data_IF_821043196058
#
_entry.id   IF_821043196058
#
_cell.length_a   1.000
_cell.length_b   1.000
_cell.length_c   1.000
_cell.angle_alpha   90.00
_cell.angle_beta   90.00
_cell.angle_gamma   90.00
#
_symmetry.space_group_name_H-M   'P 1'
#
loop_
_entity.id
_entity.type
_entity.pdbx_description
1 polymer ?
#
# COMPACT_ATOMS: atom_id res chain seq x y z
N UNK A 1 -24.21 -33.91 1.58
CA UNK A 1 -24.85 -33.03 0.49
C UNK A 1 -25.36 -33.48 -1.32
N UNK A 2 -26.69 -33.48 -1.60
CA UNK A 2 -26.58 -34.02 -2.98
C UNK A 2 -25.62 -33.55 -3.62
N UNK A 3 -24.76 -34.29 -4.09
CA UNK A 3 -25.01 -34.73 -5.90
C UNK A 3 -25.04 -33.62 -6.97
N UNK A 4 -24.21 -32.28 -6.64
CA UNK A 4 -24.10 -31.43 -7.61
C UNK A 4 -22.80 -31.48 -8.29
N UNK A 5 -22.79 -31.85 -9.58
CA UNK A 5 -21.32 -31.87 -10.52
C UNK A 5 -20.45 -30.51 -10.44
N UNK A 6 -19.34 -30.45 -9.83
CA UNK A 6 -18.64 -29.36 -9.78
C UNK A 6 -18.59 -28.40 -10.67
N UNK A 7 -18.76 -28.82 -12.03
CA UNK A 7 -18.81 -28.44 -13.25
C UNK A 7 -20.02 -26.95 -13.16
N UNK A 8 -21.45 -27.65 -12.43
CA UNK A 8 -22.78 -27.04 -12.80
C UNK A 8 -22.49 -25.93 -11.57
N UNK A 9 -21.77 -25.72 -10.11
CA UNK A 9 -21.69 -25.20 -9.35
C UNK A 9 -19.92 -24.39 -9.34
N UNK A 10 -19.24 -24.32 -9.98
CA UNK A 10 -17.91 -23.61 -10.07
C UNK A 10 -18.61 -21.88 -10.05
N UNK A 11 -19.10 -22.07 -10.62
CA UNK A 11 -19.47 -20.33 -11.18
C UNK A 11 -20.65 -19.64 -10.23
N UNK A 12 -21.24 -20.59 -8.65
CA UNK A 12 -21.58 -20.28 -8.24
C UNK A 12 -22.07 -20.48 -6.74
N UNK A 13 -20.48 -21.36 -6.38
CA UNK A 13 -19.91 -21.49 -4.76
C UNK A 13 -19.53 -20.20 -4.51
N UNK A 14 -19.11 -19.01 -5.74
CA UNK A 14 -18.34 -17.91 -5.33
C UNK A 14 -19.22 -16.42 -5.81
N UNK A 15 -20.31 -17.09 -5.26
CA UNK A 15 -21.43 -15.97 -5.66
C UNK A 15 -21.02 -14.44 -4.88
N UNK A 16 -19.92 -13.95 -5.28
CA UNK A 16 -19.35 -12.51 -5.05
C UNK A 16 -20.09 -11.38 -4.46
N UNK A 17 -20.94 -11.36 -5.33
CA UNK A 17 -21.90 -10.05 -5.88
C UNK A 17 -22.86 -9.72 -4.60
N UNK A 18 -23.45 -10.55 -3.75
CA UNK A 18 -24.16 -10.47 -2.67
C UNK A 18 -23.03 -9.75 -1.83
N UNK A 19 -21.94 -9.71 -1.98
CA UNK A 19 -20.81 -9.58 -0.69
C UNK A 19 -20.41 -8.15 -1.00
N UNK A 20 -20.41 -7.91 -2.74
CA UNK A 20 -19.85 -6.57 -2.77
C UNK A 20 -20.53 -5.39 -2.98
N UNK A 21 -22.41 -6.07 -2.87
CA UNK A 21 -23.39 -4.88 -3.17
C UNK A 21 -23.62 -4.63 -2.16
N UNK A 22 -23.15 -4.91 -0.89
CA UNK A 22 -23.97 -4.42 0.55
C UNK A 22 -23.21 -2.81 0.25
N UNK A 23 -24.00 -2.37 1.05
CA UNK A 23 -24.12 -0.54 0.99
C UNK A 23 -24.55 -0.19 2.47
N UNK A 24 -24.30 0.87 3.05
CA UNK A 24 -24.57 1.85 3.95
C UNK A 24 -24.89 0.69 5.26
N UNK A 25 -24.51 -0.67 5.69
CA UNK A 25 -24.14 -1.09 6.79
C UNK A 25 -23.78 -0.65 7.48
N UNK A 26 -23.62 -1.27 9.02
CA UNK A 26 -23.08 -0.43 10.23
C UNK A 26 -21.96 -0.64 10.68
N UNK A 27 -20.87 -1.45 9.73
CA UNK A 27 -19.81 -1.81 9.59
C UNK A 27 -18.98 -0.93 10.60
N UNK A 28 -17.79 -1.78 10.81
CA UNK A 28 -17.16 -0.36 11.67
C UNK A 28 -16.91 1.26 12.21
N UNK A 29 -18.60 0.82 13.04
CA UNK A 29 -19.00 2.87 12.94
C UNK A 29 -18.21 3.09 14.36
N UNK A 30 -17.53 1.91 14.99
CA UNK A 30 -16.72 2.00 16.36
C UNK A 30 -15.65 2.53 16.21
N UNK A 31 -15.32 2.26 14.89
CA UNK A 31 -13.34 1.73 14.68
C UNK A 31 -12.86 2.92 14.51
N UNK A 32 -12.29 3.19 15.12
CA UNK A 32 -10.99 4.70 14.94
C UNK A 32 -9.97 4.49 14.19
N UNK A 33 -10.14 5.23 13.13
CA UNK A 33 -8.41 5.06 12.60
C UNK A 33 -7.32 6.29 12.46
N UNK A 34 -6.47 6.34 13.03
CA UNK A 34 -5.67 7.84 12.85
C UNK A 34 -5.72 7.82 11.21
N UNK A 35 -5.80 9.09 11.26
CA UNK A 35 -5.70 10.27 10.02
C UNK A 35 -5.30 11.41 10.06
N UNK A 36 -4.04 11.70 9.00
CA UNK A 36 -3.60 13.00 8.92
C UNK A 36 -4.54 14.52 8.70
N UNK A 37 -4.36 15.15 9.32
CA UNK A 37 -5.23 16.12 9.35
C UNK A 37 -5.90 16.50 7.83
N UNK A 38 -6.80 16.76 7.78
CA UNK A 38 -7.41 17.69 6.82
C UNK A 38 -6.46 18.84 5.75
N UNK A 39 -6.31 19.62 7.06
CA UNK A 39 -4.93 20.91 6.41
C UNK A 39 -3.59 19.75 5.98
N UNK A 40 -3.24 18.71 5.85
CA UNK A 40 -2.14 18.08 5.60
C UNK A 40 -2.37 17.40 4.54
N UNK A 41 -3.40 17.06 4.07
CA UNK A 41 -4.16 16.34 2.75
C UNK A 41 -4.19 17.71 2.01
N UNK A 42 -5.14 18.52 2.28
CA UNK A 42 -5.39 20.14 1.42
C UNK A 42 -3.64 20.20 1.04
N UNK A 43 -2.65 20.31 1.78
CA UNK A 43 -1.18 20.38 1.03
C UNK A 43 -0.21 19.92 0.16
N UNK A 44 -0.92 18.76 0.54
CA UNK A 44 -0.86 17.18 -0.78
C UNK A 44 -1.18 17.45 -1.85
N UNK A 45 -2.15 17.68 -2.00
CA UNK A 45 -2.98 17.72 -3.33
C UNK A 45 -2.57 19.21 -3.75
N UNK A 46 -2.14 19.95 -3.26
CA UNK A 46 -1.90 21.36 -4.27
C UNK A 46 -0.41 21.05 -4.74
N UNK A 47 0.14 20.44 -3.87
CA UNK A 47 1.59 20.19 -4.19
C UNK A 47 1.17 19.22 -5.51
N UNK A 48 0.82 18.35 -5.33
CA UNK A 48 0.48 17.37 -6.63
C UNK A 48 -0.10 18.49 -8.15
N UNK A 49 -0.53 19.00 -7.72
CA UNK A 49 -1.76 20.00 -8.66
C UNK A 49 -0.71 20.87 -9.35
N UNK A 50 -0.33 21.50 -7.87
CA UNK A 50 1.36 22.82 -8.47
C UNK A 50 2.18 21.90 -9.52
N UNK A 51 2.93 20.55 -9.49
CA UNK A 51 3.23 19.66 -10.16
C UNK A 51 2.62 19.24 -11.83
N UNK A 52 1.27 18.95 -11.30
CA UNK A 52 0.39 18.43 -12.82
C UNK A 52 0.37 20.18 -13.60
N UNK A 53 0.22 21.32 -13.05
CA UNK A 53 0.31 22.64 -13.69
C UNK A 53 1.47 22.66 -14.39
N UNK A 54 2.92 22.44 -13.55
CA UNK A 54 3.88 22.85 -14.28
C UNK A 54 4.35 22.12 -15.48
N UNK A 55 3.62 20.48 -15.77
CA UNK A 55 3.92 19.68 -16.87
C UNK A 55 2.55 19.95 -17.81
N UNK A 56 1.77 20.63 -17.66
CA UNK A 56 0.50 21.10 -18.43
C UNK A 56 -0.31 19.41 -18.57
N UNK A 57 -0.28 18.44 -17.61
CA UNK A 57 -1.21 17.47 -16.97
C UNK A 57 -2.94 17.80 -16.43
N UNK A 58 -3.87 17.21 -17.45
CA UNK A 58 -5.30 17.27 -16.94
C UNK A 58 -5.60 16.51 -15.53
N UNK A 59 -5.16 15.32 -15.75
CA UNK A 59 -5.39 14.23 -14.78
C UNK A 59 -3.58 13.66 -14.67
N UNK A 60 -3.72 12.91 -13.08
CA UNK A 60 -3.40 11.64 -13.33
C UNK A 60 -3.55 9.96 -12.23
N UNK A 61 -2.93 9.31 -12.91
CA UNK A 61 -3.07 8.03 -12.24
C UNK A 61 -2.44 8.04 -11.45
N UNK A 62 -2.32 7.76 -9.89
CA UNK A 62 -1.54 7.58 -9.10
C UNK A 62 -1.60 5.90 -7.82
N UNK A 63 -0.63 5.24 -8.71
CA UNK A 63 -1.38 3.85 -8.20
C UNK A 63 -0.45 3.34 -6.49
N UNK A 64 -0.78 2.33 -6.04
CA UNK A 64 -0.39 2.04 -4.93
C UNK A 64 -0.86 0.36 -4.54
N UNK A 65 0.27 -0.49 -3.86
CA UNK A 65 -0.23 -1.56 -3.64
C UNK A 65 0.80 -1.87 -2.93
N UNK A 66 0.86 -3.26 -2.17
CA UNK A 66 1.79 -4.02 -1.21
C UNK A 66 3.25 -4.40 -1.59
N UNK A 67 3.50 -3.35 -2.25
CA UNK A 67 4.79 -3.23 -2.53
C UNK A 67 6.10 -2.13 -1.49
N UNK A 68 7.05 -2.44 -1.23
CA UNK A 68 7.88 -1.81 -0.18
C UNK A 68 7.66 -0.68 -0.74
N UNK A 69 8.17 0.30 -1.96
CA UNK A 69 8.39 1.19 -2.65
C UNK A 69 6.82 2.40 -2.41
N UNK A 70 5.46 1.63 -2.53
CA UNK A 70 5.10 2.59 -2.94
C UNK A 70 4.65 2.64 -1.22
N UNK A 71 5.23 2.44 0.11
CA UNK A 71 4.85 2.82 1.51
C UNK A 71 5.37 4.00 1.91
N UNK A 72 4.20 4.65 2.21
CA UNK A 72 4.30 6.33 2.48
C UNK A 72 4.16 7.23 1.31
N UNK A 73 4.19 6.95 0.27
CA UNK A 73 3.79 7.08 -1.45
C UNK A 73 2.82 6.94 -2.33
N UNK A 74 2.50 7.51 -3.22
CA UNK A 74 1.40 7.04 -4.62
C UNK A 74 0.35 7.53 -3.45
N UNK A 75 -0.87 6.45 -3.48
CA UNK A 75 -2.22 6.25 -3.27
C UNK A 75 -2.26 6.51 -1.81
N UNK A 76 -0.93 5.74 -1.05
CA UNK A 76 -1.20 5.73 0.45
C UNK A 76 -1.11 6.98 1.12
N UNK A 77 0.28 8.05 0.45
CA UNK A 77 0.12 9.05 0.84
C UNK A 77 -0.67 10.56 0.47
N UNK A 78 -2.08 10.18 -0.81
CA UNK A 78 -3.00 10.76 -1.14
C UNK A 78 -4.14 10.54 -0.02
N UNK A 79 -4.65 9.16 0.16
CA UNK A 79 -5.75 8.50 0.54
C UNK A 79 -5.25 8.50 2.34
N UNK A 80 -4.03 7.86 2.59
CA UNK A 80 -4.32 7.34 3.98
C UNK A 80 -4.39 5.92 4.00
N UNK A 81 -4.74 5.26 2.62
CA UNK A 81 -5.15 3.77 2.76
C UNK A 81 -4.09 2.78 2.54
N UNK A 82 -3.82 1.51 2.69
CA UNK A 82 -2.62 0.97 1.98
C UNK A 82 -3.42 -0.56 1.62
N UNK A 83 -3.74 -0.98 0.71
CA UNK A 83 -3.97 -2.15 -0.08
C UNK A 83 -2.89 -3.62 -0.61
N UNK A 84 -3.59 -4.87 -0.02
CA UNK A 84 -2.95 -5.92 -0.27
C UNK A 84 -3.64 -6.85 -1.42
N UNK A 85 -4.50 -6.50 -1.11
CA UNK A 85 -5.59 -7.28 -2.65
C UNK A 85 -5.25 -7.21 -3.61
N UNK A 86 -4.66 -6.31 -4.54
CA UNK A 86 -4.09 -6.78 -5.68
C UNK A 86 -2.99 -6.00 -6.29
N UNK A 87 -2.39 -6.33 -7.25
CA UNK A 87 -0.87 -5.82 -7.76
C UNK A 87 -0.68 -4.50 -7.68
N UNK A 88 -2.04 -3.42 -7.26
CA UNK A 88 -2.32 -1.99 -7.46
C UNK A 88 -3.34 -1.71 -7.16
N UNK A 89 -3.88 -0.36 -6.62
CA UNK A 89 -5.05 0.48 -6.84
C UNK A 89 -4.98 1.38 -7.20
N UNK A 90 -5.32 2.21 -7.79
CA UNK A 90 -5.66 3.02 -8.11
C UNK A 90 -6.01 4.45 -7.72
N UNK A 91 -5.19 5.91 -7.58
CA UNK A 91 -6.75 7.10 -7.29
C UNK A 91 -6.30 7.71 -9.14
N UNK A 92 -7.13 7.98 -9.02
CA UNK A 92 -7.90 9.01 -10.66
C UNK A 92 -8.04 10.51 -9.96
N UNK A 93 -6.47 11.38 -9.76
CA UNK A 93 -6.49 12.41 -9.13
C UNK A 93 -6.45 13.62 -10.71
N UNK A 94 -7.95 14.16 -10.92
CA UNK A 94 -7.73 15.75 -11.77
C UNK A 94 -7.18 16.68 -11.34
N UNK A 95 -6.84 17.28 -12.58
CA UNK A 95 -6.07 18.95 -11.95
C UNK A 95 -7.21 20.01 -11.57
N UNK A 96 -8.36 19.53 -11.38
CA UNK A 96 -9.68 20.24 -11.11
C UNK A 96 -10.68 19.34 -10.49
N UNK A 97 -11.76 19.60 -9.42
CA UNK A 97 -12.59 18.79 -8.60
C UNK A 97 -11.44 17.82 -7.89
N UNK A 98 -12.81 16.65 -7.26
CA UNK A 98 -12.30 15.83 -6.03
C UNK A 98 -11.73 14.19 -6.85
N UNK A 99 -10.44 13.73 -6.11
CA UNK A 99 -9.77 12.51 -6.50
C UNK A 99 -11.03 11.42 -6.22
N UNK A 100 -10.92 10.22 -7.11
CA UNK A 100 -11.63 8.90 -7.13
C UNK A 100 -10.18 7.70 -6.24
N UNK A 101 -10.81 6.93 -5.68
CA UNK A 101 -10.06 6.16 -4.98
C UNK A 101 -10.81 4.89 -5.87
N UNK A 102 -9.82 4.20 -6.71
CA UNK A 102 -10.47 2.65 -7.39
C UNK A 102 -9.85 1.63 -6.87
N UNK A 103 -10.68 0.95 -6.30
CA UNK A 103 -10.19 -0.08 -4.55
C UNK A 103 -10.59 -1.84 -4.96
N UNK A 104 -9.58 -2.11 -5.04
CA UNK A 104 -9.73 -3.32 -5.40
C UNK A 104 -10.82 -4.51 -5.12
N UNK A 105 -11.53 -4.66 -3.96
CA UNK A 105 -12.09 -5.06 -3.30
C UNK A 105 -14.03 -4.19 -3.21
N UNK A 106 -15.09 -5.00 -3.47
CA UNK A 106 -16.36 -4.46 -2.71
C UNK A 106 -17.18 -4.45 -1.77
N UNK A 107 -18.10 -4.24 -1.13
CA UNK A 107 -18.85 -4.79 -0.31
C UNK A 107 -18.34 -4.28 1.15
N UNK A 108 -18.12 -4.90 2.13
CA UNK A 108 -18.12 -4.48 3.54
C UNK A 108 -16.57 -3.84 3.40
N UNK A 109 -15.60 -3.99 2.88
CA UNK A 109 -13.99 -3.95 2.55
C UNK A 109 -14.03 -2.23 2.10
N UNK A 110 -15.00 -1.71 1.16
CA UNK A 110 -14.87 -0.43 0.80
C UNK A 110 -15.96 0.02 2.10
N UNK A 111 -16.32 -0.18 2.34
CA UNK A 111 -17.32 0.38 3.57
C UNK A 111 -16.34 0.72 4.64
N UNK A 112 -15.92 -0.03 5.30
CA UNK A 112 -14.20 0.49 5.82
C UNK A 112 -13.31 1.47 5.14
N UNK A 113 -13.09 1.15 3.84
CA UNK A 113 -11.65 2.17 3.35
C UNK A 113 -12.64 3.54 3.35
N UNK A 114 -14.15 3.72 2.74
CA UNK A 114 -14.74 5.05 3.09
C UNK A 114 -14.53 5.94 4.44
N UNK A 115 -14.39 5.11 5.47
CA UNK A 115 -14.46 5.73 6.71
C UNK A 115 -12.96 5.69 7.18
N UNK A 116 -11.80 4.83 6.49
CA UNK A 116 -10.13 5.43 6.78
C UNK A 116 -9.68 6.39 6.20
N UNK A 117 -10.44 6.01 5.07
CA UNK A 117 -9.49 7.25 3.62
C UNK A 117 -9.65 8.31 3.78
N UNK A 118 -8.84 9.64 3.46
CA UNK A 118 -8.98 10.66 3.05
C UNK A 118 -9.98 11.19 2.22
N UNK A 119 -9.57 10.45 0.85
CA UNK A 119 -10.77 10.02 -0.32
C UNK A 119 -12.05 9.50 -0.37
N UNK A 120 -13.02 10.15 -0.46
CA UNK A 120 -14.64 9.91 -0.43
C UNK A 120 -14.96 9.11 -1.37
N UNK A 121 -14.94 9.50 -2.60
CA UNK A 121 -15.08 8.55 -3.91
C UNK A 121 -14.18 7.46 -3.68
N UNK A 122 -14.63 6.49 -3.22
CA UNK A 122 -14.23 5.23 -3.16
C UNK A 122 -15.28 4.18 -3.96
N UNK A 123 -14.35 3.67 -5.10
CA UNK A 123 -15.52 3.18 -6.35
C UNK A 123 -14.84 1.27 -6.51
N UNK A 124 -15.21 0.27 -6.61
CA UNK A 124 -14.74 -0.98 -6.22
C UNK A 124 -14.20 -1.34 -7.74
N UNK A 125 -13.46 -2.25 -7.95
CA UNK A 125 -12.18 -2.36 -9.35
C UNK A 125 -13.57 -3.37 -10.01
N UNK A 126 -14.68 -3.89 -9.62
CA UNK A 126 -15.29 -4.76 -10.52
C UNK A 126 -14.46 -6.04 -10.64
N UNK A 127 -13.57 -6.60 -9.77
CA UNK A 127 -13.19 -7.88 -9.75
C UNK A 127 -11.74 -7.61 -10.68
N UNK A 128 -11.14 -6.49 -10.60
CA UNK A 128 -9.53 -6.10 -11.08
C UNK A 128 -9.89 -6.00 -12.44
N UNK A 129 -11.35 -5.03 -12.60
CA UNK A 129 -11.30 -4.42 -13.77
C UNK A 129 -10.96 -2.89 -13.52
N UNK A 130 -9.93 -2.60 -13.00
CA UNK A 130 -9.82 -1.07 -12.56
C UNK A 130 -9.89 -0.05 -13.76
N UNK A 131 -9.18 -0.56 -15.07
CA UNK A 131 -8.95 0.45 -15.97
C UNK A 131 -10.61 0.83 -16.64
N UNK A 132 -11.21 0.44 -16.39
CA UNK A 132 -13.15 0.42 -17.07
C UNK A 132 -13.30 1.10 -16.00
N UNK A 133 -13.40 1.52 -14.33
CA UNK A 133 -13.50 2.40 -14.28
C UNK A 133 -12.88 3.45 -13.68
N UNK A 134 -11.44 3.60 -14.45
CA UNK A 134 -10.67 4.79 -14.27
C UNK A 134 -11.30 5.58 -16.00
N UNK A 135 -11.87 4.74 -16.34
CA UNK A 135 -12.08 5.65 -18.01
C UNK A 135 -13.32 6.05 -17.34
N UNK A 136 -14.30 5.31 -16.93
CA UNK A 136 -15.68 6.26 -16.64
C UNK A 136 -15.68 7.69 -15.94
N UNK A 137 -14.61 6.98 -15.22
CA UNK A 137 -14.23 8.59 -14.06
C UNK A 137 -13.82 9.83 -14.81
N UNK A 138 -12.58 9.05 -15.91
CA UNK A 138 -11.76 10.06 -16.54
C UNK A 138 -12.99 10.83 -17.22
N UNK A 139 -13.58 10.16 -17.96
CA UNK A 139 -15.07 10.86 -19.07
C UNK A 139 -16.30 11.35 -18.39
N UNK A 140 -16.51 11.33 -17.11
CA UNK A 140 -17.26 11.97 -16.15
C UNK A 140 -16.15 13.54 -15.75
N UNK A 141 -15.37 13.58 -15.77
CA UNK A 141 -14.06 14.45 -15.57
C UNK A 141 -14.57 15.40 -17.00
N UNK A 142 -14.78 14.72 -18.01
CA UNK A 142 -14.96 15.58 -19.37
C UNK A 142 -13.27 15.39 -19.87
N UNK A 143 -12.63 14.83 -19.80
CA UNK A 143 -11.04 14.46 -19.86
C UNK A 143 -10.42 13.52 -21.05
N UNK A 144 -11.75 12.72 -21.78
CA UNK A 144 -11.23 12.44 -23.11
C UNK A 144 -9.68 12.88 -24.14
N UNK A 145 -10.09 13.95 -24.27
CA UNK A 145 -9.00 14.51 -25.05
C UNK A 145 -8.13 15.16 -24.28
N UNK A 146 -7.57 14.97 -22.54
CA UNK A 146 -6.61 15.42 -21.99
C UNK A 146 -5.49 14.35 -22.07
N UNK A 147 -4.47 15.34 -21.67
CA UNK A 147 -2.71 14.62 -20.84
C UNK A 147 -3.39 14.37 -19.81
N UNK A 148 -3.06 12.69 -19.52
CA UNK A 148 -3.03 11.52 -18.47
C UNK A 148 -2.02 11.18 -17.82
N UNK A 149 -0.87 12.10 -17.26
CA UNK A 149 0.04 11.25 -16.58
C UNK A 149 -0.61 9.68 -15.75
N UNK A 150 0.59 8.75 -15.85
CA UNK A 150 0.84 7.20 -15.44
C UNK A 150 2.26 7.45 -14.37
N UNK A 151 1.92 7.55 -13.37
CA UNK A 151 2.86 7.46 -12.07
C UNK A 151 3.33 6.19 -11.67
N UNK A 152 4.69 5.93 -11.04
CA UNK A 152 5.53 4.85 -10.86
C UNK A 152 4.58 3.59 -9.21
N UNK A 153 4.16 2.90 -9.66
CA UNK A 153 3.73 2.23 -8.12
C UNK A 153 5.16 1.47 -7.38
N UNK A 154 6.34 1.04 -8.37
CA UNK A 154 7.50 0.83 -7.87
C UNK A 154 8.39 1.76 -8.79
N UNK A 155 9.32 2.90 -8.25
CA UNK A 155 10.41 4.29 -8.62
C UNK A 155 11.37 3.31 -8.75
N UNK A 156 11.96 1.84 -8.05
CA UNK A 156 13.11 1.31 -8.38
C UNK A 156 13.19 0.24 -9.69
N UNK A 157 11.94 -0.50 -9.82
CA UNK A 157 12.12 -0.86 -11.10
C UNK A 157 11.31 -0.78 -12.80
N UNK A 158 10.69 0.94 -12.47
CA UNK A 158 10.23 1.72 -13.03
C UNK A 158 9.15 1.36 -13.47
N UNK A 159 8.59 0.57 -12.08
CA UNK A 159 7.05 -0.23 -12.98
C UNK A 159 5.93 0.88 -12.62
N UNK A 160 4.11 0.63 -13.25
CA UNK A 160 3.48 1.75 -13.33
C UNK A 160 2.19 1.39 -13.30
N UNK A 161 1.86 0.48 -14.11
CA UNK A 161 0.52 -0.77 -13.92
C UNK A 161 0.30 -1.69 -14.89
N UNK A 162 -0.53 -2.65 -14.56
CA UNK A 162 -0.07 -4.38 -15.87
C UNK A 162 -0.56 -3.54 -17.09
N UNK A 163 -0.17 -4.51 -18.03
CA UNK A 163 -0.22 -4.34 -19.12
C UNK A 163 -1.69 -4.13 -19.80
N UNK A 164 -2.70 -5.31 -19.04
CA UNK A 164 -3.86 -5.35 -19.55
C UNK A 164 -5.00 -3.83 -18.99
N UNK A 165 -4.53 -3.30 -17.84
CA UNK A 165 -5.13 -2.20 -17.77
C UNK A 165 -4.46 -1.03 -18.51
N UNK A 166 -3.52 -1.01 -18.66
CA UNK A 166 -2.79 0.19 -19.68
C UNK A 166 -3.47 0.08 -21.58
N UNK A 167 -3.40 -1.46 -21.65
CA UNK A 167 -4.04 -1.59 -22.91
C UNK A 167 -5.42 -1.21 -23.31
N UNK A 168 -6.23 -1.23 -21.92
CA UNK A 168 -7.42 -0.94 -21.57
C UNK A 168 -7.66 0.42 -21.62
N UNK A 169 -7.35 1.11 -21.34
CA UNK A 169 -7.21 2.87 -20.94
C UNK A 169 -6.84 3.18 -22.19
N UNK A 170 -5.36 2.74 -22.96
CA UNK A 170 -5.32 2.99 -24.72
C UNK A 170 -6.29 3.08 -25.45
N UNK A 171 -7.18 1.72 -25.94
CA UNK A 171 -8.34 1.71 -26.55
C UNK A 171 -9.37 2.18 -26.22
N UNK A 172 -9.51 2.73 -24.94
CA UNK A 172 -11.01 3.05 -24.80
C UNK A 172 -10.85 4.82 -24.54
N UNK A 173 -9.78 5.13 -24.56
CA UNK A 173 -9.44 6.62 -24.39
C UNK A 173 -8.30 7.49 -25.51
N UNK A 174 -8.85 7.00 -27.14
CA UNK A 174 -7.68 7.10 -28.09
C UNK A 174 -7.27 8.11 -28.82
N UNK A 175 -8.18 9.39 -27.85
CA UNK A 175 -8.21 10.76 -28.04
C UNK A 175 -7.35 11.56 -26.78
N UNK A 176 -7.20 10.39 -26.02
CA UNK A 176 -5.95 11.22 -24.78
C UNK A 176 -4.61 10.80 -24.95
N UNK A 177 -3.66 11.93 -24.42
CA UNK A 177 -1.88 11.14 -24.43
C UNK A 177 -2.22 11.10 -23.46
N UNK A 178 -1.21 9.53 -22.99
CA UNK A 178 -0.79 8.85 -21.77
C UNK A 178 0.38 9.53 -21.92
N UNK A 179 0.81 9.88 -20.74
CA UNK A 179 2.17 9.69 -20.43
C UNK A 179 2.80 9.48 -19.37
N UNK A 180 4.11 8.42 -19.22
CA UNK A 180 4.93 8.19 -18.41
C UNK A 180 5.65 9.39 -17.45
N UNK A 181 5.69 9.29 -16.08
CA UNK A 181 5.85 10.51 -15.05
C UNK A 181 6.94 9.59 -14.59
N UNK A 182 8.15 9.44 -14.66
CA UNK A 182 9.01 9.00 -13.27
C UNK A 182 10.00 10.14 -12.40
N UNK A 183 9.74 9.42 -11.50
CA UNK A 183 10.28 10.07 -9.99
C UNK A 183 9.52 11.42 -9.27
N UNK A 184 8.21 11.23 -9.49
CA UNK A 184 6.90 12.36 -9.41
C UNK A 184 6.81 12.10 -8.43
N UNK A 185 6.60 11.25 -7.19
CA UNK A 185 6.74 10.81 -6.35
C UNK A 185 7.52 10.85 -5.55
N UNK A 186 9.08 10.72 -5.66
CA UNK A 186 10.20 10.83 -5.08
C UNK A 186 10.21 12.21 -4.77
N UNK A 187 9.96 13.68 -5.81
CA UNK A 187 9.78 14.82 -5.58
C UNK A 187 8.92 15.36 -3.92
N UNK A 188 7.60 14.82 -4.62
CA UNK A 188 6.62 15.06 -3.74
C UNK A 188 6.78 14.37 -2.42
N UNK A 189 7.24 13.33 -2.15
CA UNK A 189 7.58 13.01 -0.67
C UNK A 189 8.72 13.52 -0.02
N UNK A 190 9.27 13.42 -0.42
CA UNK A 190 11.31 14.09 -0.05
C UNK A 190 11.51 15.14 1.13
N UNK A 191 10.51 16.13 1.18
CA UNK A 191 10.59 16.66 2.24
C UNK A 191 9.12 16.62 2.97
N UNK A 192 9.48 16.32 4.22
CA UNK A 192 8.22 15.71 5.04
C UNK A 192 7.61 17.16 5.81
N UNK A 193 6.05 16.69 6.04
CA UNK A 193 5.54 18.06 6.74
C UNK A 193 6.05 17.58 8.46
N UNK A 194 5.13 18.58 9.23
CA UNK A 194 5.45 18.03 10.54
C UNK A 194 4.46 16.78 11.14
N UNK A 195 3.69 16.41 10.65
CA UNK A 195 2.77 14.98 10.76
C UNK A 195 3.53 14.01 10.13
N UNK A 196 4.11 14.20 9.16
CA UNK A 196 4.98 13.32 8.86
C UNK A 196 6.31 12.79 9.66
N UNK A 197 7.07 13.99 9.83
CA UNK A 197 7.78 13.41 11.07
C UNK A 197 7.41 13.21 12.42
N UNK A 198 6.52 13.41 12.96
CA UNK A 198 5.71 12.46 13.88
C UNK A 198 5.32 10.93 13.72
N UNK A 199 5.15 10.77 12.40
CA UNK A 199 4.98 9.55 11.94
C UNK A 199 6.31 8.31 12.26
N UNK A 200 7.28 9.16 11.56
CA UNK A 200 8.90 8.77 11.54
C UNK A 200 9.30 8.64 12.74
N UNK A 201 9.32 9.63 13.38
CA UNK A 201 9.49 9.31 15.30
C UNK A 201 8.67 8.58 15.84
N UNK A 202 7.52 8.12 15.78
CA UNK A 202 7.12 6.64 16.05
C UNK A 202 7.38 5.61 15.62
N UNK A 203 7.47 5.70 14.18
CA UNK A 203 7.97 4.35 13.92
C UNK A 203 9.48 3.78 14.27
N UNK A 204 10.19 5.06 14.44
CA UNK A 204 12.08 4.55 15.64
C UNK A 204 11.70 4.61 16.55
N UNK A 205 10.69 4.60 17.39
CA UNK A 205 10.04 4.46 18.76
C UNK A 205 9.93 2.52 18.54
N UNK A 206 9.18 2.74 17.48
CA UNK A 206 8.60 1.10 17.44
C UNK A 206 10.00 0.42 17.23
N UNK A 207 10.75 0.72 16.12
CA UNK A 207 11.98 0.35 15.64
C UNK A 207 12.94 -0.25 17.26
N UNK A 208 12.83 0.82 18.04
CA UNK A 208 13.96 0.25 19.42
C UNK A 208 12.98 -0.44 20.16
N UNK A 209 11.95 -0.65 20.11
CA UNK A 209 11.32 -1.00 20.76
C UNK A 209 11.46 -2.76 20.73
N UNK A 210 10.99 -2.67 19.23
CA UNK A 210 11.81 -4.10 18.60
C UNK A 210 12.88 -4.45 18.54
N UNK A 211 13.79 -3.63 18.75
CA UNK A 211 15.57 -4.54 18.79
C UNK A 211 15.97 -4.64 20.51
N UNK A 212 15.11 -3.76 21.45
CA UNK A 212 15.02 -4.21 22.70
C UNK A 212 14.38 -5.79 22.89
N UNK A 213 13.44 -6.10 22.41
CA UNK A 213 12.90 -7.51 22.27
C UNK A 213 13.35 -8.40 22.14
N UNK A 214 14.20 -8.11 20.78
CA UNK A 214 14.98 -9.08 20.15
C UNK A 214 16.32 -9.06 21.04
N UNK A 215 16.47 -7.94 21.99
CA UNK A 215 17.96 -8.47 22.28
C UNK A 215 17.54 -9.13 23.58
N UNK A 216 16.34 -9.04 24.69
CA UNK A 216 15.72 -9.58 25.74
C UNK A 216 15.44 -11.57 24.90
N UNK A 217 14.91 -11.31 24.19
CA UNK A 217 14.76 -12.79 23.45
C UNK A 217 16.43 -13.51 22.90
N UNK A 218 17.35 -12.78 22.88
CA UNK A 218 18.23 -13.37 22.47
C UNK A 218 19.08 -14.15 23.29
N UNK A 219 18.97 -15.82 23.56
CA UNK A 219 20.23 -16.64 24.37
C UNK A 219 20.16 -18.15 23.17
N UNK A 220 20.86 -18.80 23.65
CA UNK A 220 21.04 -20.32 23.17
C UNK A 220 19.82 -20.96 23.30
N UNK A 221 19.37 -21.59 22.78
CA UNK A 221 18.32 -22.72 22.49
C UNK A 221 16.79 -21.76 21.81
N UNK A 222 17.34 -19.98 21.53
CA UNK A 222 15.76 -19.61 21.04
C UNK A 222 16.30 -19.50 18.72
N UNK A 223 14.89 -19.95 18.32
CA UNK A 223 15.43 -20.15 17.13
C UNK A 223 15.33 -18.75 16.17
N UNK A 224 15.74 -18.68 14.98
CA UNK A 224 15.71 -17.04 14.82
C UNK A 224 14.00 -17.04 14.08
N UNK A 225 13.29 -18.07 14.38
CA UNK A 225 11.38 -17.58 14.08
C UNK A 225 11.11 -17.05 15.58
N UNK A 226 11.65 -17.53 16.96
CA UNK A 226 11.33 -16.98 18.19
C UNK A 226 11.90 -15.39 18.32
N UNK A 227 12.87 -14.80 17.38
CA UNK A 227 13.22 -13.44 17.23
C UNK A 227 12.57 -12.60 16.44
N UNK A 228 12.41 -13.68 15.41
CA UNK A 228 11.18 -12.27 14.47
C UNK A 228 9.76 -12.47 15.36
N UNK A 229 9.53 -13.15 15.71
CA UNK A 229 8.13 -13.07 16.37
C UNK A 229 8.11 -11.96 17.59
N UNK A 230 9.53 -11.68 18.46
CA UNK A 230 10.01 -10.87 18.98
C UNK A 230 9.57 -9.73 18.82
N UNK A 231 10.18 -9.39 17.53
CA UNK A 231 10.43 -8.06 16.87
C UNK A 231 9.40 -7.42 16.32
N UNK A 232 8.10 -8.91 15.27
CA UNK A 232 6.95 -8.18 15.18
C UNK A 232 5.93 -8.38 16.17
N UNK A 233 5.84 -8.94 17.22
CA UNK A 233 5.20 -8.62 18.49
C UNK A 233 5.43 -7.31 19.01
N UNK A 234 6.43 -7.27 19.43
CA UNK A 234 6.45 -5.66 20.02
C UNK A 234 5.96 -4.18 19.24
N UNK A 235 6.20 -4.15 17.49
CA UNK A 235 5.88 -3.53 16.73
C UNK A 235 4.71 -3.42 16.63
N UNK A 236 3.33 -4.47 16.45
CA UNK A 236 2.26 -4.82 16.29
C UNK A 236 2.00 -4.07 17.59
N UNK A 237 2.45 -4.44 18.81
CA UNK A 237 1.52 -3.60 20.03
C UNK A 237 1.72 -2.56 20.53
N UNK A 238 2.69 -2.14 19.84
CA UNK A 238 3.29 -0.47 19.63
C UNK A 238 1.80 0.10 18.82
N UNK A 239 1.36 -0.24 17.84
CA UNK A 239 0.10 0.16 16.99
C UNK A 239 0.93 0.62 15.84
N UNK A 240 2.16 -0.39 15.38
CA UNK A 240 2.85 0.25 14.27
C UNK A 240 2.67 -0.93 13.33
N UNK A 241 3.20 -1.06 11.77
CA UNK A 241 2.95 -2.07 10.75
C UNK A 241 4.52 -2.90 10.75
N UNK A 242 4.92 -3.83 10.50
CA UNK A 242 6.12 -4.81 10.15
C UNK A 242 6.16 -4.37 8.67
N UNK A 243 7.37 -3.62 8.17
CA UNK A 243 7.39 -3.53 6.97
C UNK A 243 8.23 -5.17 6.59
N UNK A 244 9.58 -5.02 6.88
CA UNK A 244 10.47 -6.57 7.08
C UNK A 244 11.09 -6.30 8.00
N UNK A 245 11.68 -7.87 8.76
CA UNK A 245 12.24 -8.19 9.18
C UNK A 245 13.31 -9.24 8.94
N UNK A 246 14.37 -9.11 8.66
CA UNK A 246 15.54 -9.60 8.06
C UNK A 246 16.77 -9.85 9.11
N UNK A 247 16.67 -11.29 9.78
CA UNK A 247 17.02 -11.60 10.94
C UNK A 247 18.06 -13.20 10.37
N UNK A 248 19.30 -13.20 10.89
CA UNK A 248 20.05 -14.39 11.05
C UNK A 248 20.87 -14.54 12.22
N UNK A 249 21.58 -15.43 12.11
CA UNK A 249 22.37 -15.84 13.15
C UNK A 249 23.51 -16.63 12.66
N UNK A 250 24.35 -17.13 12.81
CA UNK A 250 25.74 -17.83 12.45
C UNK A 250 27.25 -17.39 13.60
N UNK A 251 28.21 -18.61 14.13
CA UNK A 251 28.97 -18.51 14.70
C UNK A 251 29.81 -17.73 14.51
N UNK A 252 29.88 -16.84 15.06
CA UNK A 252 31.68 -15.90 14.97
C UNK A 252 32.82 -16.37 14.88
N UNK A 253 33.31 -17.83 15.45
CA UNK A 253 34.49 -18.02 14.78
C UNK A 253 34.14 -18.41 13.49
N UNK A 254 33.38 -19.06 13.01
CA UNK A 254 33.25 -19.45 11.37
C UNK A 254 31.87 -19.03 10.50
N UNK A 255 31.91 -17.92 10.43
CA UNK A 255 30.66 -17.46 9.76
C UNK A 255 30.30 -17.70 8.56
N UNK A 256 28.84 -18.31 8.45
CA UNK A 256 28.54 -18.46 6.96
C UNK A 256 27.55 -17.77 6.28
N UNK A 257 27.18 -16.60 7.22
CA UNK A 257 26.44 -15.08 6.77
C UNK A 257 27.14 -13.89 6.50
N UNK A 258 27.28 -13.16 5.71
CA UNK A 258 27.64 -11.72 5.61
C UNK A 258 26.47 -10.47 5.92
N UNK A 259 25.20 -10.62 5.84
CA UNK A 259 23.72 -10.23 5.60
C UNK A 259 22.71 -10.54 6.37
N UNK A 260 21.79 -10.38 7.06
CA UNK A 260 20.69 -11.01 7.83
C UNK A 260 20.13 -12.07 6.94
N UNK A 261 19.03 -12.95 7.60
CA UNK A 261 18.36 -13.56 6.14
C UNK A 261 17.00 -12.95 6.55
N UNK A 262 16.63 -12.70 5.09
CA UNK A 262 15.37 -12.16 4.97
C UNK A 262 14.36 -13.23 5.66
N UNK A 263 14.40 -14.47 5.34
CA UNK A 263 13.65 -15.41 5.70
C UNK A 263 13.77 -16.29 6.80
N UNK A 264 14.05 -15.76 7.99
CA UNK A 264 14.64 -16.45 9.13
C UNK A 264 14.31 -17.69 9.19
N UNK A 265 15.40 -18.85 9.31
CA UNK A 265 15.39 -20.54 9.54
C UNK A 265 14.19 -20.95 10.96
N UNK A 266 14.73 -22.51 10.86
CA UNK A 266 14.23 -22.77 12.08
C UNK A 266 16.08 -22.91 12.55
N UNK A 267 16.67 -22.31 12.71
CA UNK A 267 18.31 -22.06 13.13
C UNK A 267 18.15 -22.07 14.40
N UNK A 268 18.64 -22.80 15.55
CA UNK A 268 18.64 -22.69 16.85
C UNK A 268 19.83 -21.55 17.31
N UNK A 269 20.07 -20.72 17.68
CA UNK A 269 21.10 -19.91 18.22
C UNK A 269 21.78 -20.92 19.40
N UNK A 270 23.43 -21.11 19.39
CA UNK A 270 24.16 -21.21 19.91
C UNK A 270 25.52 -20.24 20.66
N UNK A 271 25.64 -20.53 21.83
CA UNK A 271 26.63 -19.84 22.29
C UNK A 271 28.23 -19.41 21.33
N UNK A 272 28.12 -18.44 20.76
CA UNK A 272 29.74 -17.64 20.22
C UNK A 272 28.59 -17.36 18.90
N UNK A 273 27.54 -17.52 18.52
CA UNK A 273 26.62 -16.85 17.52
C UNK A 273 26.56 -15.39 17.90
N UNK A 274 26.56 -14.92 16.32
CA UNK A 274 26.26 -13.45 16.07
C UNK A 274 24.87 -13.42 15.34
N UNK A 275 24.15 -12.53 16.35
CA UNK A 275 23.03 -12.04 15.37
C UNK A 275 23.08 -11.27 14.37
N UNK A 276 22.54 -11.53 12.71
CA UNK A 276 22.67 -9.95 12.01
C UNK A 276 21.39 -9.98 11.69
N UNK A 277 21.16 -8.57 11.42
CA UNK A 277 19.43 -7.96 11.57
C UNK A 277 19.23 -7.08 10.79
N UNK A 278 17.90 -6.75 9.96
CA UNK A 278 18.08 -5.34 9.85
C UNK A 278 16.36 -5.67 10.07
N UNK A 279 15.58 -4.12 10.52
CA UNK A 279 14.59 -4.12 11.30
C UNK A 279 13.75 -2.60 10.60
N UNK A 280 12.62 -3.07 10.15
CA UNK A 280 11.67 -2.03 9.51
C UNK A 280 10.64 -2.09 9.96
N UNK A 281 10.39 -1.05 11.20
CA UNK A 281 8.85 -0.45 11.44
C UNK A 281 8.21 0.45 11.14
N UNK A 282 6.85 0.71 10.66
CA UNK A 282 6.52 1.66 9.97
C UNK A 282 5.11 1.72 10.92
N UNK A 283 4.71 3.36 10.81
CA UNK A 283 3.82 3.70 11.38
C UNK A 283 3.19 4.56 10.64
N UNK A 284 1.89 4.47 9.55
CA UNK A 284 0.83 5.11 9.05
C UNK A 284 1.76 5.45 7.66
N UNK A 285 2.33 4.59 7.24
CA UNK A 285 2.79 4.61 5.83
C UNK A 285 4.17 5.14 5.99
N UNK A 286 5.20 5.54 7.17
CA UNK A 286 6.68 6.10 7.64
C UNK A 286 7.43 5.53 8.55
#
# INVERSE_FOLDING_TARGET
MPGHPFSEIREHLDDWRLFNNMVDSPYYRDAIYEQFSKAEYEQRYEALRAKMRARGLDCVIVPGGPNHWSFGAGMLWLSGHWEWHAMANYVVFPLQGEPTLIYSMGGTHIEATRRASAIKDVRQSRGGRFAEVMIERIKELGLERGKIGLLEVDPRFHDYMPVNQYNALREALPNATLSFEPGWMHELVYRKSAEELQCIRKAGQLCQAALEALARRCRPGVTEYQLKAAVAGAILEGGGDLDFAIIGSTPMAKPSMIFGNPRPSGRVLQQGDIVIMELAAGYRGY
#
